data_IF_586993040481
#
_entry.id   IF_586993040481
#
_cell.length_a   1.000
_cell.length_b   1.000
_cell.length_c   1.000
_cell.angle_alpha   90.00
_cell.angle_beta   90.00
_cell.angle_gamma   90.00
#
_symmetry.space_group_name_H-M   'P 1'
#
loop_
_entity.id
_entity.type
_entity.pdbx_description
1 polymer ?
#
# COMPACT_ATOMS: atom_id res chain seq x y z
N UNK A 1 -13.13 54.92 1.67
CA UNK A 1 -14.44 53.31 2.13
C UNK A 1 -13.82 52.31 1.32
N UNK A 2 -12.78 52.20 0.10
CA UNK A 2 -12.70 51.40 -0.96
C UNK A 2 -11.46 50.38 -0.54
N UNK A 3 -10.42 51.02 0.21
CA UNK A 3 -9.69 50.03 0.61
C UNK A 3 -9.40 49.72 1.83
N UNK A 4 -10.76 49.87 2.73
CA UNK A 4 -10.55 48.83 3.75
C UNK A 4 -11.11 47.50 3.29
N UNK A 5 -11.90 47.09 2.33
CA UNK A 5 -12.48 46.18 1.96
C UNK A 5 -11.00 45.11 0.87
N UNK A 6 -10.02 45.77 0.48
CA UNK A 6 -9.63 45.26 -0.07
C UNK A 6 -8.08 44.68 0.95
N UNK A 7 -8.03 45.22 1.91
CA UNK A 7 -7.25 44.87 3.22
C UNK A 7 -7.75 43.60 3.73
N UNK A 8 -9.18 42.81 4.03
CA UNK A 8 -10.00 41.85 4.56
C UNK A 8 -9.98 40.57 3.59
N UNK A 9 -9.70 40.84 2.15
CA UNK A 9 -9.86 39.31 1.55
C UNK A 9 -8.55 38.99 2.00
N UNK A 10 -7.02 39.05 2.17
CA UNK A 10 -6.36 38.38 2.51
C UNK A 10 -6.34 37.35 4.16
N UNK A 11 -7.16 37.78 4.30
CA UNK A 11 -7.91 37.31 6.40
C UNK A 11 -8.45 36.72 5.80
N UNK A 12 -9.77 36.52 5.18
CA UNK A 12 -10.53 35.15 4.74
C UNK A 12 -9.72 34.29 3.95
N UNK A 13 -8.60 34.62 3.31
CA UNK A 13 -7.88 33.84 2.55
C UNK A 13 -7.29 32.60 3.31
N UNK A 14 -6.45 33.01 4.98
CA UNK A 14 -5.90 32.17 6.12
C UNK A 14 -7.37 31.82 6.82
N UNK A 15 -8.39 31.92 6.54
CA UNK A 15 -9.49 31.02 7.71
C UNK A 15 -10.05 29.96 6.33
N UNK A 16 -9.77 29.91 5.74
CA UNK A 16 -9.62 28.23 4.36
C UNK A 16 -8.37 27.50 5.12
N UNK A 17 -8.98 27.44 6.57
CA UNK A 17 -8.26 26.17 7.48
C UNK A 17 -8.41 25.01 6.36
N UNK A 18 -6.81 24.64 6.19
CA UNK A 18 -7.04 23.22 5.85
C UNK A 18 -7.63 21.73 6.04
N UNK A 19 -8.64 21.84 6.70
CA UNK A 19 -9.49 20.98 7.69
C UNK A 19 -9.95 20.15 6.74
N UNK A 20 -10.10 20.65 5.20
CA UNK A 20 -10.88 19.43 4.75
C UNK A 20 -10.11 18.00 4.40
N UNK A 21 -8.89 17.45 4.69
CA UNK A 21 -8.00 16.74 4.03
C UNK A 21 -8.49 15.07 4.82
N UNK A 22 -8.70 15.33 5.75
CA UNK A 22 -8.82 14.03 6.97
C UNK A 22 -9.92 13.05 6.71
N UNK A 23 -10.79 13.46 6.07
CA UNK A 23 -12.22 12.41 5.66
C UNK A 23 -12.01 11.99 4.30
N UNK A 24 -11.62 12.81 3.30
CA UNK A 24 -11.59 12.17 1.71
C UNK A 24 -9.95 11.86 1.63
N UNK A 25 -9.11 11.88 2.32
CA UNK A 25 -7.80 11.18 1.99
C UNK A 25 -8.07 9.77 3.27
N UNK A 26 -8.29 9.47 3.82
CA UNK A 26 -8.39 7.83 4.42
C UNK A 26 -9.28 7.30 3.57
N UNK A 27 -10.57 8.30 3.52
CA UNK A 27 -11.40 7.20 2.42
C UNK A 27 -10.55 6.36 1.11
N UNK A 28 -9.58 7.88 0.21
CA UNK A 28 -8.77 7.41 -0.89
C UNK A 28 -8.30 6.21 -0.99
N UNK A 29 -7.51 6.39 0.56
CA UNK A 29 -6.32 5.41 0.66
C UNK A 29 -7.01 4.09 0.90
N UNK A 30 -7.85 3.97 1.61
CA UNK A 30 -8.70 1.96 0.99
C UNK A 30 -9.32 1.66 0.22
N UNK A 31 -9.55 2.56 -0.93
CA UNK A 31 -9.69 2.34 -2.35
C UNK A 31 -8.21 2.20 -3.13
N UNK A 32 -7.35 2.80 -2.71
CA UNK A 32 -6.26 2.62 -3.70
C UNK A 32 -5.53 0.94 -3.10
N UNK A 33 -5.72 1.03 -2.29
CA UNK A 33 -4.93 -0.21 -1.40
C UNK A 33 -5.95 -1.39 -1.50
N UNK A 34 -7.13 -1.59 -1.50
CA UNK A 34 -8.24 -2.06 -2.05
C UNK A 34 -7.77 -2.63 -4.12
N UNK A 35 -7.46 -1.34 -4.83
CA UNK A 35 -7.29 -1.97 -6.36
C UNK A 35 -5.77 -2.08 -6.26
N UNK A 36 -5.01 -1.64 -5.79
CA UNK A 36 -3.78 -1.89 -5.45
C UNK A 36 -2.93 -3.40 -5.56
N UNK A 37 -4.09 -3.68 -4.57
CA UNK A 37 -4.22 -5.45 -3.91
C UNK A 37 -4.47 -6.50 -5.12
N UNK A 38 -5.68 -5.75 -5.42
CA UNK A 38 -6.38 -6.80 -6.85
C UNK A 38 -5.58 -6.75 -7.88
N UNK A 39 -4.26 -5.98 -8.06
CA UNK A 39 -3.49 -5.68 -9.32
C UNK A 39 -2.47 -6.72 -9.00
N UNK A 40 -2.20 -6.37 -7.67
CA UNK A 40 -0.63 -7.57 -7.55
C UNK A 40 -0.84 -9.04 -7.11
N UNK A 41 0.02 -9.95 -7.57
CA UNK A 41 0.10 -11.00 -6.66
C UNK A 41 0.58 -10.89 -5.27
N UNK A 42 0.44 -11.79 -4.38
CA UNK A 42 1.05 -11.62 -3.21
C UNK A 42 1.63 -13.18 -3.03
N UNK A 43 2.55 -13.87 -2.24
CA UNK A 43 2.77 -14.97 -2.06
C UNK A 43 2.09 -15.08 -0.36
N UNK A 44 1.29 -16.21 -0.72
CA UNK A 44 0.44 -16.89 0.01
C UNK A 44 0.79 -17.83 1.06
N UNK A 45 2.03 -18.51 0.09
CA UNK A 45 2.75 -19.83 0.85
C UNK A 45 4.11 -20.21 -0.09
N UNK A 46 4.90 -20.79 0.14
CA UNK A 46 6.21 -21.40 -0.34
C UNK A 46 5.88 -22.95 0.07
N UNK A 47 6.81 -23.40 -1.19
CA UNK A 47 7.33 -24.88 -0.93
C UNK A 47 8.69 -24.86 -1.62
N UNK A 48 9.50 -25.81 -0.97
CA UNK A 48 10.69 -25.80 -1.46
C UNK A 48 10.85 -27.41 -1.41
N UNK A 49 11.96 -28.17 -2.45
CA UNK A 49 12.59 -29.14 -2.48
C UNK A 49 13.03 -29.81 -1.42
N UNK A 50 13.57 -30.82 -1.68
CA UNK A 50 14.44 -31.95 -0.79
C UNK A 50 13.88 -31.53 0.78
N UNK A 51 12.65 -31.91 0.71
CA UNK A 51 11.66 -31.97 2.16
C UNK A 51 11.96 -30.76 3.05
N UNK A 52 12.66 -29.36 2.62
CA UNK A 52 12.94 -28.50 3.14
C UNK A 52 11.24 -27.62 3.90
N UNK A 53 11.57 -27.31 4.88
CA UNK A 53 10.09 -26.91 5.49
C UNK A 53 10.32 -25.46 6.39
N UNK A 54 11.60 -24.98 5.96
CA UNK A 54 12.23 -23.51 6.39
C UNK A 54 12.06 -22.66 5.80
N UNK A 55 11.42 -21.52 5.28
CA UNK A 55 11.65 -20.69 4.43
C UNK A 55 10.57 -19.31 4.89
N UNK A 56 10.95 -18.34 4.06
CA UNK A 56 10.58 -16.83 4.56
C UNK A 56 10.21 -16.41 3.02
N UNK A 57 9.83 -15.42 3.34
CA UNK A 57 8.84 -14.20 2.04
C UNK A 57 9.72 -12.86 2.13
N UNK A 58 10.47 -12.29 1.15
CA UNK A 58 11.48 -11.58 0.77
C UNK A 58 10.76 -10.47 -0.05
N UNK A 59 10.88 -9.18 0.14
CA UNK A 59 10.48 -8.03 -0.33
C UNK A 59 8.90 -8.39 -0.64
N UNK A 60 7.80 -9.00 -0.18
CA UNK A 60 6.67 -9.68 0.10
C UNK A 60 6.38 -10.75 -1.33
N UNK A 61 6.90 -10.38 -2.59
CA UNK A 61 6.77 -11.36 -3.01
C UNK A 61 7.77 -12.36 -3.65
N UNK A 62 8.86 -12.76 -3.03
CA UNK A 62 10.18 -13.77 -3.54
C UNK A 62 9.72 -14.91 -2.43
N UNK A 63 9.52 -16.07 -1.92
CA UNK A 63 9.84 -16.87 -1.54
C UNK A 63 11.35 -17.64 -1.38
N UNK A 64 11.95 -17.80 -0.34
CA UNK A 64 13.81 -18.27 -0.42
C UNK A 64 13.22 -19.45 0.74
N UNK A 65 13.97 -20.08 0.23
CA UNK A 65 14.02 -21.57 1.08
C UNK A 65 15.94 -21.62 1.65
N UNK A 66 15.40 -21.63 2.86
CA UNK A 66 16.26 -20.97 4.19
C UNK A 66 17.39 -22.75 4.06
N UNK A 67 17.07 -23.72 3.44
CA UNK A 67 17.74 -25.08 3.81
C UNK A 67 19.00 -24.75 2.71
N UNK A 68 20.22 -25.40 2.71
CA UNK A 68 21.90 -26.03 2.34
C UNK A 68 21.13 -26.69 1.08
N UNK A 69 21.69 -26.41 -0.03
CA UNK A 69 22.08 -27.64 -1.19
C UNK A 69 20.17 -27.53 -1.86
N UNK A 70 19.51 -26.33 -1.72
CA UNK A 70 18.46 -26.38 -2.28
C UNK A 70 18.32 -26.60 -3.97
N UNK A 71 17.17 -27.58 -4.53
CA UNK A 71 17.09 -28.13 -5.64
C UNK A 71 16.26 -27.32 -6.49
N UNK A 72 14.78 -26.56 -5.76
CA UNK A 72 14.10 -25.73 -6.28
C UNK A 72 13.12 -24.87 -4.94
N UNK A 73 12.30 -24.29 -5.38
CA UNK A 73 11.51 -23.51 -4.98
C UNK A 73 10.26 -23.05 -5.82
N UNK A 74 9.13 -23.35 -4.62
CA UNK A 74 7.69 -22.90 -5.55
C UNK A 74 6.87 -21.63 -4.90
N UNK A 75 6.58 -21.02 -5.26
CA UNK A 75 5.85 -19.90 -4.37
C UNK A 75 4.30 -19.90 -5.26
N UNK A 76 3.22 -19.85 -3.62
CA UNK A 76 2.09 -20.53 -4.41
C UNK A 76 1.70 -18.79 -3.95
N UNK A 77 0.93 -18.15 -5.23
CA UNK A 77 0.59 -16.59 -5.71
C UNK A 77 -0.83 -16.01 -5.68
N UNK A 78 -1.27 -15.37 -4.52
CA UNK A 78 -2.58 -14.99 -4.71
C UNK A 78 -3.01 -13.94 -4.53
N UNK A 79 -4.29 -13.03 -5.38
CA UNK A 79 -4.74 -11.45 -5.76
C UNK A 79 -6.35 -11.90 -5.46
N UNK A 80 -6.29 -10.61 -4.36
CA UNK A 80 -8.21 -10.23 -4.84
C UNK A 80 -8.02 -10.22 -6.35
N UNK A 81 -9.52 -10.70 -6.65
CA UNK A 81 -10.43 -10.39 -7.93
C UNK A 81 -11.54 -10.07 -7.03
N UNK A 82 -11.70 -8.81 -8.11
CA UNK A 82 -13.00 -8.04 -7.55
C UNK A 82 -14.21 -8.68 -8.65
#
# INVERSE_FOLDING_TARGET
>A
MKALCLLLLPVLGLLVSSKTLCSMEEAINERILEVAGSLSFAVTGCTCGSACGSWDVRAETTCHCQCAGMDWTGARCCRVQP
#
